data_IF_749048898094
#
_entry.id   IF_749048898094
#
_cell.length_a   1.000
_cell.length_b   1.000
_cell.length_c   1.000
_cell.angle_alpha   90.00
_cell.angle_beta   90.00
_cell.angle_gamma   90.00
#
_symmetry.space_group_name_H-M   'P 1'
#
loop_
_entity.id
_entity.type
_entity.pdbx_description
1 polymer ?
#
# COMPACT_ATOMS: atom_id res chain seq x y z
N UNK A 1 0.31 -14.60 24.83
CA UNK A 1 1.53 -15.24 25.64
C UNK A 1 2.23 -15.56 24.87
N UNK A 2 3.34 -15.71 24.87
CA UNK A 2 4.78 -16.43 24.65
C UNK A 2 5.30 -17.25 25.33
N UNK A 3 5.44 -18.54 24.64
CA UNK A 3 5.37 -19.73 25.95
C UNK A 3 6.98 -19.74 26.04
N UNK A 4 7.73 -18.68 26.01
CA UNK A 4 9.14 -19.25 26.13
C UNK A 4 9.48 -17.52 26.08
N UNK A 5 10.87 -17.63 26.82
CA UNK A 5 11.69 -16.29 26.64
C UNK A 5 11.80 -15.59 25.41
N UNK A 6 12.17 -14.77 24.74
CA UNK A 6 12.26 -14.04 23.09
C UNK A 6 14.05 -14.07 23.71
N UNK A 7 14.84 -14.77 22.86
CA UNK A 7 16.32 -15.10 22.19
C UNK A 7 16.71 -13.59 22.06
N UNK A 8 16.95 -12.51 22.94
CA UNK A 8 18.24 -11.29 22.69
C UNK A 8 18.83 -11.77 21.21
N UNK A 9 19.97 -12.39 21.42
CA UNK A 9 20.75 -12.47 20.32
C UNK A 9 20.33 -12.92 18.65
N UNK A 10 18.92 -13.63 18.79
CA UNK A 10 18.56 -14.06 17.68
C UNK A 10 17.60 -13.37 17.12
N UNK A 11 17.36 -12.12 18.36
CA UNK A 11 16.12 -11.02 17.74
C UNK A 11 17.25 -9.98 17.02
N UNK A 12 18.58 -9.54 17.28
CA UNK A 12 19.39 -8.66 17.05
C UNK A 12 19.75 -9.29 15.75
N UNK A 13 19.98 -10.27 15.57
CA UNK A 13 20.38 -10.95 14.20
C UNK A 13 19.77 -11.31 13.13
N UNK A 14 18.86 -11.14 13.81
CA UNK A 14 17.51 -11.17 12.50
C UNK A 14 16.46 -10.00 12.17
N UNK A 15 17.30 -8.94 13.00
CA UNK A 15 17.07 -7.78 12.71
C UNK A 15 18.14 -7.13 11.67
N UNK A 16 19.39 -7.32 12.10
CA UNK A 16 20.43 -6.93 11.63
C UNK A 16 20.56 -7.48 9.50
N UNK A 17 20.21 -8.95 9.60
CA UNK A 17 20.18 -9.44 8.09
C UNK A 17 18.77 -9.46 7.35
N UNK A 18 17.79 -8.81 8.69
CA UNK A 18 16.47 -8.43 7.67
C UNK A 18 16.81 -7.10 6.87
N UNK A 19 17.63 -5.94 7.64
CA UNK A 19 17.71 -4.48 7.10
C UNK A 19 18.72 -4.71 5.86
N UNK A 20 19.67 -5.92 5.19
CA UNK A 20 19.85 -5.59 4.14
C UNK A 20 19.30 -6.81 3.12
N UNK A 21 18.22 -7.48 3.61
CA UNK A 21 17.54 -8.29 2.81
C UNK A 21 16.33 -8.70 2.23
N UNK A 22 15.49 -8.17 3.39
CA UNK A 22 14.22 -7.63 3.64
C UNK A 22 13.75 -6.05 3.17
N UNK A 23 13.07 -5.97 1.29
CA UNK A 23 12.70 -4.70 1.48
C UNK A 23 11.31 -4.41 2.53
N UNK A 24 10.77 -5.15 2.47
CA UNK A 24 9.13 -5.51 3.22
C UNK A 24 9.00 -6.52 3.73
N UNK A 25 8.09 -6.28 4.82
CA UNK A 25 7.85 -7.04 6.05
C UNK A 25 8.88 -6.82 7.04
N UNK A 26 9.87 -5.88 7.51
CA UNK A 26 10.88 -6.27 8.25
C UNK A 26 10.29 -6.07 9.28
N UNK A 27 9.76 -6.60 10.67
CA UNK A 27 9.37 -6.69 11.54
C UNK A 27 10.04 -7.95 12.89
N UNK A 28 10.55 -7.25 13.99
CA UNK A 28 10.30 -8.59 14.85
C UNK A 28 9.42 -9.52 15.46
N UNK A 29 10.02 -10.65 15.40
CA UNK A 29 9.10 -11.80 16.18
C UNK A 29 7.77 -11.69 17.23
N UNK A 30 7.87 -10.58 18.04
CA UNK A 30 6.70 -9.56 18.70
C UNK A 30 6.51 -9.03 18.34
N UNK A 31 4.82 -8.75 18.21
CA UNK A 31 4.08 -7.16 18.00
C UNK A 31 4.41 -6.10 18.55
N UNK A 32 4.76 -6.52 19.79
CA UNK A 32 4.91 -4.75 20.65
C UNK A 32 7.00 -4.38 20.36
N UNK A 33 7.72 -5.14 19.85
CA UNK A 33 8.61 -4.35 19.53
C UNK A 33 8.94 -4.02 18.03
N UNK A 34 7.76 -3.69 17.26
CA UNK A 34 7.42 -2.94 16.27
C UNK A 34 8.23 -1.70 16.00
N UNK A 35 8.55 -1.21 17.53
CA UNK A 35 8.91 0.20 17.60
C UNK A 35 10.48 0.57 17.78
N UNK A 36 10.84 -1.19 18.57
CA UNK A 36 12.29 -1.26 19.22
C UNK A 36 13.23 -1.38 18.14
N UNK A 37 14.36 -0.71 18.15
CA UNK A 37 15.21 -0.88 17.25
C UNK A 37 16.53 -1.17 18.61
N UNK A 38 18.07 -2.42 17.96
CA UNK A 38 18.83 -3.01 18.69
C UNK A 38 19.80 -1.50 18.95
N UNK A 39 20.44 -1.52 19.81
CA UNK A 39 21.22 -0.59 20.34
C UNK A 39 23.07 -1.31 19.71
N UNK A 40 23.74 -0.58 20.32
CA UNK A 40 25.30 -0.95 20.51
C UNK A 40 25.34 -1.37 21.95
N UNK A 41 25.08 -0.23 22.64
CA UNK A 41 25.04 -0.53 24.44
C UNK A 41 23.61 -1.55 24.58
N UNK A 42 23.75 -2.78 25.46
CA UNK A 42 22.96 -3.66 25.62
C UNK A 42 21.88 -2.95 26.72
N UNK A 43 22.19 -1.79 27.96
CA UNK A 43 20.80 -1.39 28.54
C UNK A 43 20.61 -0.50 27.70
N UNK A 44 21.08 0.27 26.73
CA UNK A 44 20.14 1.11 25.77
C UNK A 44 19.06 0.37 25.23
N UNK A 45 19.42 -0.57 24.60
CA UNK A 45 18.73 -1.35 23.75
C UNK A 45 17.33 -2.09 24.69
N UNK A 46 17.82 -2.84 25.76
CA UNK A 46 16.70 -2.96 26.95
C UNK A 46 15.55 -2.08 27.34
N UNK A 47 16.18 -0.96 27.57
CA UNK A 47 15.17 0.25 28.15
C UNK A 47 14.27 0.46 26.66
N UNK A 48 15.04 0.77 25.59
CA UNK A 48 14.23 1.10 24.52
C UNK A 48 13.24 -0.30 24.29
N UNK A 49 13.45 -1.52 24.36
CA UNK A 49 12.41 -2.84 24.97
C UNK A 49 11.50 -2.20 25.52
N UNK A 50 11.38 -2.24 26.38
CA UNK A 50 10.45 -1.60 27.32
C UNK A 50 9.93 -0.72 27.35
N UNK A 51 10.64 0.10 26.68
CA UNK A 51 9.71 1.59 25.87
C UNK A 51 8.71 1.03 25.01
N UNK A 52 9.34 -0.14 24.02
CA UNK A 52 8.28 -0.68 22.72
C UNK A 52 7.49 -1.38 23.67
N UNK A 53 7.56 -1.78 24.64
CA UNK A 53 6.63 -3.40 25.11
C UNK A 53 5.25 -2.05 25.87
N UNK A 54 5.76 -0.67 26.50
CA UNK A 54 4.92 -0.20 27.05
C UNK A 54 3.66 0.62 26.11
N UNK A 55 4.17 0.98 24.74
CA UNK A 55 3.95 1.68 23.85
C UNK A 55 2.62 1.22 23.55
N UNK A 56 3.23 -0.23 23.25
CA UNK A 56 2.20 -1.44 22.71
C UNK A 56 1.38 -2.14 23.98
N UNK A 57 1.37 -1.95 25.04
CA UNK A 57 0.46 -1.96 26.16
C UNK A 57 0.93 -3.68 26.67
N UNK A 58 2.20 -3.83 26.23
CA UNK A 58 2.56 -4.99 26.88
C UNK A 58 2.91 -4.91 28.62
N UNK A 59 2.48 -5.52 29.55
CA UNK A 59 2.64 -5.13 30.52
C UNK A 59 4.34 -6.19 31.23
N UNK A 60 3.87 -7.60 30.14
CA UNK A 60 5.17 -8.30 31.08
C UNK A 60 5.98 -8.53 29.79
N UNK A 61 7.35 -9.53 29.79
CA UNK A 61 7.31 -10.34 28.62
C UNK A 61 9.11 -10.88 29.60
N UNK A 62 9.49 -11.77 28.83
CA UNK A 62 10.72 -12.62 29.27
C UNK A 62 11.81 -12.62 28.38
N UNK A 63 13.19 -12.14 28.30
CA UNK A 63 14.33 -12.81 27.78
C UNK A 63 15.08 -13.40 27.98
N UNK A 64 15.88 -13.72 27.15
CA UNK A 64 17.07 -14.77 27.43
C UNK A 64 18.31 -13.84 26.71
N UNK A 65 19.36 -14.02 27.32
CA UNK A 65 20.22 -12.98 26.98
C UNK A 65 21.35 -14.28 27.19
N UNK A 66 22.58 -14.14 26.23
CA UNK A 66 23.51 -15.67 26.06
C UNK A 66 24.71 -15.00 27.33
N UNK A 67 25.68 -15.93 27.42
CA UNK A 67 26.40 -16.06 28.67
C UNK A 67 27.67 -14.56 28.25
N UNK A 68 27.91 -14.52 26.82
CA UNK A 68 28.41 -13.52 26.37
C UNK A 68 28.23 -11.87 26.77
N UNK A 69 27.17 -11.72 26.55
CA UNK A 69 25.98 -10.48 26.84
C UNK A 69 25.78 -10.18 28.42
N UNK A 70 25.21 -11.60 28.76
CA UNK A 70 25.48 -11.09 30.30
C UNK A 70 26.53 -10.93 31.01
N UNK A 71 27.47 -11.13 30.68
CA UNK A 71 29.00 -10.50 31.23
C UNK A 71 29.19 -9.10 31.01
N UNK A 72 28.48 -8.57 29.90
CA UNK A 72 28.66 -7.16 29.87
C UNK A 72 27.47 -6.29 30.62
N UNK A 73 26.34 -7.14 31.26
CA UNK A 73 25.33 -6.34 31.27
C UNK A 73 25.64 -5.77 32.74
N UNK A 74 25.30 -4.58 32.94
CA UNK A 74 25.17 -4.35 34.31
C UNK A 74 24.06 -3.78 34.97
N UNK A 75 23.39 -5.06 35.76
CA UNK A 75 22.17 -5.10 36.35
C UNK A 75 22.01 -4.11 37.30
N UNK A 76 22.62 -3.36 37.96
CA UNK A 76 22.09 -2.46 38.84
C UNK A 76 22.10 -1.04 37.81
N UNK A 77 22.57 -0.69 36.48
CA UNK A 77 22.63 0.51 35.94
C UNK A 77 21.02 0.68 34.90
N UNK A 78 20.86 -1.28 34.78
CA UNK A 78 19.63 -1.17 34.18
C UNK A 78 18.15 -1.22 34.82
N UNK A 79 18.56 -1.41 36.24
CA UNK A 79 17.43 -1.17 37.25
C UNK A 79 17.05 0.18 37.71
N UNK A 80 18.30 1.12 37.73
CA UNK A 80 18.09 2.52 38.08
C UNK A 80 17.37 3.23 36.91
N UNK A 81 17.49 2.55 35.66
CA UNK A 81 17.07 3.14 34.07
C UNK A 81 15.54 3.11 33.91
N UNK A 82 15.31 1.71 34.61
CA UNK A 82 13.59 1.08 34.64
C UNK A 82 13.17 1.57 35.67
N UNK A 83 13.61 1.82 36.59
CA UNK A 83 12.97 2.25 37.96
C UNK A 83 11.18 2.35 37.77
N UNK A 84 11.52 3.81 36.91
CA UNK A 84 9.73 3.96 37.11
C UNK A 84 9.04 3.44 35.85
N UNK A 85 9.43 2.71 35.29
CA UNK A 85 8.84 1.94 34.00
C UNK A 85 8.73 0.76 34.18
N UNK A 86 9.32 -0.29 34.76
CA UNK A 86 8.90 -2.01 34.71
C UNK A 86 10.03 -2.23 36.11
N UNK A 87 9.52 -3.40 36.65
CA UNK A 87 10.61 -3.99 37.50
C UNK A 87 11.02 -5.49 37.13
N UNK A 88 12.39 -5.38 37.01
CA UNK A 88 13.23 -6.96 36.69
C UNK A 88 13.42 -7.72 38.08
N UNK A 89 13.21 -8.75 37.15
CA UNK A 89 13.80 -10.33 37.91
C UNK A 89 15.31 -11.26 37.15
N UNK A 90 15.81 -11.52 37.14
CA UNK A 90 16.90 -12.05 37.12
C UNK A 90 17.48 -13.55 37.71
N UNK A 91 17.54 -14.20 36.58
CA UNK A 91 18.31 -15.41 37.20
C UNK A 91 18.87 -16.05 35.94
N UNK A 92 19.68 -17.09 36.65
CA UNK A 92 20.93 -17.91 35.78
C UNK A 92 19.92 -19.21 34.99
N UNK A 93 20.12 -19.30 33.93
CA UNK A 93 19.68 -19.85 32.97
C UNK A 93 20.42 -20.57 31.55
N UNK A 94 21.27 -21.90 31.59
CA UNK A 94 21.89 -22.16 30.49
C UNK A 94 22.94 -21.95 30.17
N UNK A 95 23.26 -21.12 31.39
CA UNK A 95 24.95 -20.21 31.70
C UNK A 95 25.01 -18.57 30.92
N UNK A 96 23.67 -18.20 30.59
CA UNK A 96 23.40 -17.13 30.07
C UNK A 96 22.14 -16.66 31.04
N UNK A 97 21.29 -15.29 31.04
CA UNK A 97 20.60 -14.65 31.92
C UNK A 97 19.35 -14.91 31.23
N UNK A 98 18.21 -15.01 32.07
CA UNK A 98 16.90 -14.84 31.85
C UNK A 98 16.07 -13.72 32.53
N UNK A 99 15.80 -12.19 32.26
CA UNK A 99 15.20 -10.99 32.19
C UNK A 99 13.94 -11.14 32.41
N UNK A 100 13.04 -11.26 33.25
CA UNK A 100 11.61 -10.85 33.24
C UNK A 100 11.19 -9.64 33.53
N UNK A 101 10.79 -8.87 32.77
CA UNK A 101 10.01 -7.91 32.99
C UNK A 101 8.54 -7.17 33.27
N UNK A 102 8.44 -7.02 34.54
CA UNK A 102 6.62 -6.91 34.99
C UNK A 102 6.77 -5.76 35.11
N UNK A 103 4.93 -5.38 35.30
CA UNK A 103 4.57 -4.11 35.94
C UNK A 103 4.91 -3.09 34.84
N UNK A 104 5.27 -3.53 33.79
CA UNK A 104 5.73 -2.53 32.64
C UNK A 104 4.62 -1.46 32.30
N UNK A 105 4.86 0.13 32.28
CA UNK A 105 4.23 1.17 32.44
C UNK A 105 4.54 2.48 31.34
N UNK A 106 4.08 2.90 30.90
CA UNK A 106 4.74 3.97 30.56
C UNK A 106 5.49 4.88 31.37
N UNK A 107 6.78 5.26 30.77
CA UNK A 107 7.41 6.32 32.01
C UNK A 107 6.74 7.62 31.84
N UNK A 108 7.10 8.37 33.03
CA UNK A 108 6.28 9.48 33.09
C UNK A 108 7.40 10.42 32.57
N UNK A 109 7.31 11.62 31.55
CA UNK A 109 8.50 11.84 30.70
C UNK A 109 9.48 12.58 31.63
N UNK A 110 10.46 11.86 32.24
CA UNK A 110 11.51 12.72 32.45
C UNK A 110 12.83 13.06 31.54
N UNK A 111 12.19 14.83 30.79
CA UNK A 111 13.26 15.43 30.01
C UNK A 111 14.21 15.87 30.26
N UNK A 112 14.85 14.41 29.99
CA UNK A 112 16.61 14.49 29.14
C UNK A 112 16.59 15.31 28.13
N UNK A 113 17.14 16.88 28.09
CA UNK A 113 17.88 17.54 26.78
C UNK A 113 18.69 16.64 25.97
N UNK A 114 18.35 15.45 24.92
CA UNK A 114 19.05 14.90 23.98
C UNK A 114 20.02 15.59 23.00
N UNK A 115 21.00 16.56 23.30
CA UNK A 115 21.67 17.29 22.23
C UNK A 115 21.43 16.96 20.96
N UNK A 116 20.94 17.48 19.83
CA UNK A 116 20.96 16.90 18.48
C UNK A 116 22.41 16.60 17.66
N UNK A 117 22.44 15.77 17.98
CA UNK A 117 23.73 14.54 17.20
C UNK A 117 23.37 14.96 15.39
N UNK A 118 24.09 16.03 15.15
CA UNK A 118 24.03 16.46 13.57
C UNK A 118 24.86 15.31 12.69
N UNK A 119 23.70 14.58 12.15
CA UNK A 119 24.19 13.43 10.79
C UNK A 119 24.58 14.30 10.34
N UNK A 120 26.03 13.93 9.74
CA UNK A 120 26.73 14.05 8.72
C UNK A 120 26.07 13.31 7.65
N UNK A 121 25.72 14.04 6.59
CA UNK A 121 25.69 13.27 5.31
C UNK A 121 26.97 12.85 4.43
N UNK A 122 26.57 11.63 4.11
CA UNK A 122 27.77 10.76 3.55
C UNK A 122 27.55 10.05 2.36
N UNK A 123 28.79 10.46 1.60
CA UNK A 123 28.55 10.70 0.17
C UNK A 123 27.92 9.22 -0.43
N UNK A 124 26.95 9.68 -1.62
CA UNK A 124 26.32 8.90 -3.04
C UNK A 124 27.01 7.50 -2.53
N UNK A 125 26.13 6.58 -2.79
CA UNK A 125 26.01 4.76 -3.29
C UNK A 125 26.52 4.88 -4.82
N UNK A 126 27.27 4.24 -4.92
CA UNK A 126 27.75 3.47 -6.18
C UNK A 126 26.17 2.93 -6.63
N UNK A 127 25.64 2.35 -8.16
CA UNK A 127 24.47 2.18 -8.55
C UNK A 127 24.44 0.97 -8.34
N UNK A 128 23.87 0.20 -7.96
CA UNK A 128 23.33 -1.53 -7.89
C UNK A 128 23.09 -1.61 -9.46
N UNK A 129 23.17 -3.22 -9.75
CA UNK A 129 23.27 -3.28 -10.91
C UNK A 129 21.81 -3.69 -11.18
N UNK A 130 21.02 -3.01 -11.88
CA UNK A 130 19.82 -3.20 -12.48
C UNK A 130 19.32 -4.60 -13.08
N UNK A 131 18.85 -5.99 -12.13
CA UNK A 131 18.47 -6.80 -12.68
C UNK A 131 17.47 -6.93 -13.91
N UNK A 132 17.97 -7.07 -15.02
CA UNK A 132 17.48 -7.21 -16.63
C UNK A 132 16.08 -8.41 -16.32
N UNK A 133 14.81 -7.68 -16.63
CA UNK A 133 13.41 -8.58 -16.09
C UNK A 133 13.99 -9.31 -16.93
N UNK A 134 13.44 -10.44 -16.16
CA UNK A 134 13.40 -12.18 -17.49
C UNK A 134 12.49 -12.01 -18.37
N UNK A 135 13.51 -12.40 -19.99
CA UNK A 135 12.59 -12.14 -21.13
C UNK A 135 10.85 -12.76 -21.28
N UNK A 136 10.32 -11.78 -21.42
CA UNK A 136 9.09 -12.05 -21.65
C UNK A 136 8.38 -12.87 -22.45
N UNK A 137 7.84 -13.61 -21.71
CA UNK A 137 7.13 -14.91 -22.84
C UNK A 137 6.26 -13.95 -23.89
N UNK A 138 6.46 -14.52 -25.32
CA UNK A 138 6.54 -14.02 -26.44
C UNK A 138 4.81 -15.01 -26.84
N UNK A 139 4.48 -15.21 -26.46
CA UNK A 139 2.91 -15.52 -26.43
C UNK A 139 1.96 -14.53 -26.86
N UNK A 140 1.31 -14.76 -28.15
CA UNK A 140 0.00 -13.57 -28.49
C UNK A 140 -1.56 -14.45 -27.91
N UNK A 141 -1.22 -15.53 -27.03
CA UNK A 141 -2.22 -16.04 -26.50
C UNK A 141 -2.71 -15.79 -24.91
N UNK A 142 -3.94 -15.35 -24.98
CA UNK A 142 -4.47 -14.52 -23.35
C UNK A 142 -3.74 -15.26 -22.29
N UNK A 143 -3.53 -14.72 -21.24
CA UNK A 143 -3.38 -15.28 -20.44
C UNK A 143 -4.32 -16.16 -19.53
N UNK A 144 -4.43 -17.40 -19.04
CA UNK A 144 -5.68 -17.82 -18.42
C UNK A 144 -6.15 -16.64 -17.91
N UNK A 145 -5.73 -15.76 -16.81
CA UNK A 145 -5.85 -14.50 -15.62
C UNK A 145 -7.26 -13.24 -16.55
N UNK A 146 -7.25 -13.37 -17.60
CA UNK A 146 -7.49 -12.40 -18.52
C UNK A 146 -8.85 -13.40 -19.19
N UNK A 147 -8.72 -13.87 -19.86
CA UNK A 147 -9.57 -15.05 -20.30
C UNK A 147 -10.91 -14.92 -20.06
N UNK A 148 -11.70 -15.51 -18.89
CA UNK A 148 -12.80 -14.93 -18.38
C UNK A 148 -13.77 -13.71 -19.15
N UNK A 149 -12.63 -12.27 -18.45
CA UNK A 149 -13.10 -11.05 -18.51
C UNK A 149 -13.31 -10.72 -19.94
N UNK A 150 -12.24 -11.36 -21.28
CA UNK A 150 -12.50 -10.81 -22.01
C UNK A 150 -13.71 -11.88 -23.22
N UNK A 151 -13.51 -12.59 -22.61
CA UNK A 151 -15.01 -13.97 -23.75
C UNK A 151 -16.07 -13.36 -23.14
N UNK A 152 -16.67 -12.52 -22.33
CA UNK A 152 -17.36 -11.74 -22.60
C UNK A 152 -18.10 -10.57 -22.53
N UNK A 153 -16.86 -10.18 -23.21
CA UNK A 153 -17.16 -9.09 -23.88
C UNK A 153 -17.99 -8.29 -25.28
N UNK A 154 -19.50 -7.62 -24.84
CA UNK A 154 -19.90 -7.52 -26.10
C UNK A 154 -19.35 -5.82 -27.08
N UNK A 155 -18.88 -5.82 -28.04
CA UNK A 155 -18.17 -4.96 -28.50
C UNK A 155 -19.19 -3.58 -28.37
N UNK A 156 -19.63 -2.60 -27.84
CA UNK A 156 -19.84 -1.75 -27.73
C UNK A 156 -19.24 -0.39 -28.30
N UNK A 157 -18.03 -0.41 -28.78
CA UNK A 157 -17.84 0.74 -28.78
C UNK A 157 -16.81 0.29 -30.26
N UNK A 158 -16.97 -0.70 -31.02
CA UNK A 158 -16.55 -1.00 -32.18
C UNK A 158 -17.37 0.15 -33.27
N UNK A 159 -16.62 0.34 -34.24
CA UNK A 159 -16.63 1.35 -35.37
C UNK A 159 -16.09 2.69 -35.56
N UNK A 160 -16.99 3.50 -36.49
CA UNK A 160 -16.07 4.72 -36.74
C UNK A 160 -17.11 6.04 -35.81
N UNK A 161 -16.21 7.26 -35.78
CA UNK A 161 -16.65 8.08 -35.08
C UNK A 161 -16.45 9.50 -35.92
N UNK A 162 -17.52 10.22 -36.54
CA UNK A 162 -17.31 11.60 -36.73
C UNK A 162 -16.67 12.43 -36.21
N UNK A 163 -16.13 13.63 -36.68
CA UNK A 163 -16.04 14.90 -36.03
C UNK A 163 -17.26 15.43 -35.40
N UNK A 164 -16.96 16.12 -34.41
CA UNK A 164 -18.06 17.15 -33.79
C UNK A 164 -17.89 18.12 -33.18
N UNK A 165 -18.31 19.37 -33.43
CA UNK A 165 -18.26 20.82 -33.11
C UNK A 165 -17.82 20.72 -31.89
N UNK A 166 -16.99 21.54 -31.22
CA UNK A 166 -16.30 21.68 -29.60
C UNK A 166 -15.81 20.54 -29.20
N UNK A 167 -15.05 19.31 -30.03
CA UNK A 167 -14.15 18.69 -29.69
C UNK A 167 -13.46 18.02 -31.37
N UNK A 168 -11.96 17.91 -30.85
CA UNK A 168 -11.21 17.14 -31.36
C UNK A 168 -11.02 15.89 -31.30
N UNK A 169 -10.95 15.87 -32.79
CA UNK A 169 -10.84 14.33 -33.22
C UNK A 169 -9.47 14.49 -33.43
N UNK A 170 -9.30 12.62 -32.69
CA UNK A 170 -7.91 12.25 -33.07
C UNK A 170 -8.14 10.63 -33.41
N UNK A 171 -6.78 10.28 -34.15
CA UNK A 171 -6.65 8.83 -34.72
C UNK A 171 -5.48 8.04 -34.53
N UNK A 172 -5.05 7.08 -33.85
CA UNK A 172 -4.01 6.25 -33.96
C UNK A 172 -4.59 5.43 -34.42
N UNK A 173 -3.21 4.79 -35.28
CA UNK A 173 -3.13 3.30 -35.52
C UNK A 173 -1.88 2.28 -35.05
N UNK A 174 -2.20 1.40 -34.56
CA UNK A 174 -1.04 -0.13 -34.56
C UNK A 174 -1.46 -1.23 -34.72
N UNK A 175 -0.54 -1.91 -35.41
CA UNK A 175 -0.77 -3.69 -35.56
C UNK A 175 -2.07 -3.86 -35.99
N UNK A 176 -2.70 -2.78 -37.14
CA UNK A 176 -3.90 -2.68 -37.83
C UNK A 176 -4.60 -2.47 -36.88
N UNK A 177 -4.88 -2.22 -35.88
CA UNK A 177 -6.28 -1.54 -34.91
C UNK A 177 -5.88 0.23 -35.24
N UNK A 178 -6.88 0.58 -35.21
CA UNK A 178 -7.44 2.04 -34.86
C UNK A 178 -8.22 2.26 -33.79
N UNK A 179 -7.57 3.45 -32.87
CA UNK A 179 -8.37 4.12 -32.26
C UNK A 179 -8.40 5.10 -32.10
N UNK A 180 -9.74 5.72 -32.08
CA UNK A 180 -10.58 7.17 -32.35
C UNK A 180 -11.23 7.66 -31.11
N UNK A 181 -10.72 8.98 -30.99
CA UNK A 181 -10.80 9.69 -29.31
C UNK A 181 -11.70 11.02 -30.44
N UNK A 182 -12.63 11.57 -29.60
CA UNK A 182 -13.64 12.79 -29.47
C UNK A 182 -12.94 13.36 -28.32
N UNK A 183 -11.83 14.52 -27.97
CA UNK A 183 -11.45 15.26 -26.71
C UNK A 183 -11.88 16.73 -26.79
N UNK A 184 -12.71 16.79 -25.58
CA UNK A 184 -12.93 18.32 -25.56
C UNK A 184 -11.39 18.90 -24.89
N UNK A 185 -11.08 20.44 -25.51
CA UNK A 185 -9.90 20.74 -25.04
C UNK A 185 -9.71 21.78 -24.37
N UNK A 186 -11.30 21.61 -23.59
CA UNK A 186 -11.12 22.82 -22.10
C UNK A 186 -10.30 22.18 -21.09
N UNK A 187 -11.22 21.07 -21.28
CA UNK A 187 -11.12 19.95 -20.08
C UNK A 187 -10.06 18.84 -20.44
N UNK A 188 -9.46 18.62 -21.95
CA UNK A 188 -8.83 17.78 -21.85
C UNK A 188 -9.70 16.55 -21.96
N UNK A 189 -10.61 16.33 -21.72
CA UNK A 189 -11.52 15.21 -21.65
C UNK A 189 -12.19 14.33 -22.57
N UNK A 190 -12.11 13.36 -22.76
CA UNK A 190 -12.15 11.77 -23.70
C UNK A 190 -13.86 11.81 -23.75
N UNK A 191 -14.49 12.49 -24.78
CA UNK A 191 -16.05 12.14 -24.56
C UNK A 191 -16.38 11.16 -25.49
N UNK A 192 -15.91 10.60 -25.98
CA UNK A 192 -15.56 9.41 -26.82
C UNK A 192 -14.85 8.65 -27.68
N UNK A 193 -14.76 7.49 -27.19
CA UNK A 193 -13.48 6.15 -27.60
C UNK A 193 -13.95 5.31 -28.73
N UNK A 194 -13.78 4.72 -29.48
CA UNK A 194 -14.00 4.15 -30.58
C UNK A 194 -12.88 3.06 -31.47
N UNK A 195 -12.91 1.88 -31.40
CA UNK A 195 -11.74 1.01 -32.09
C UNK A 195 -12.45 0.58 -33.16
N UNK A 196 -11.71 0.12 -34.28
CA UNK A 196 -11.89 -0.64 -35.19
C UNK A 196 -10.64 -1.47 -35.74
N UNK A 197 -10.94 -2.42 -36.71
CA UNK A 197 -9.92 -2.89 -37.68
C UNK A 197 -9.09 -4.47 -36.80
N UNK A 198 -9.23 -4.49 -35.63
CA UNK A 198 -8.63 -5.32 -34.33
C UNK A 198 -8.58 -6.63 -35.51
N UNK A 199 -7.18 -7.25 -35.88
CA UNK A 199 -7.13 -8.43 -36.49
C UNK A 199 -8.01 -9.62 -35.60
N UNK A 200 -7.76 -9.80 -34.46
CA UNK A 200 -8.57 -10.80 -33.95
C UNK A 200 -9.37 -10.42 -32.68
N UNK A 201 -10.79 -11.77 -32.46
CA UNK A 201 -11.62 -10.85 -31.81
C UNK A 201 -11.49 -11.13 -30.14
N UNK A 202 -10.30 -11.19 -29.49
CA UNK A 202 -9.29 -11.04 -28.70
C UNK A 202 -9.02 -9.78 -28.43
N UNK A 203 -8.31 -9.00 -29.57
CA UNK A 203 -7.93 -7.83 -29.56
C UNK A 203 -8.89 -6.84 -30.04
N UNK A 204 -10.34 -7.04 -30.39
CA UNK A 204 -11.45 -6.45 -30.35
C UNK A 204 -11.77 -5.87 -29.34
N UNK A 205 -12.13 -7.28 -28.20
CA UNK A 205 -12.32 -7.15 -26.94
C UNK A 205 -11.67 -6.45 -25.93
N UNK A 206 -10.30 -6.44 -26.19
CA UNK A 206 -9.50 -5.56 -25.10
C UNK A 206 -9.56 -4.18 -25.42
N UNK A 207 -9.37 -4.14 -26.97
CA UNK A 207 -9.73 -2.38 -27.07
C UNK A 207 -11.44 -2.15 -27.01
N UNK A 208 -12.51 -3.15 -26.71
CA UNK A 208 -13.22 -2.17 -26.27
C UNK A 208 -13.60 -2.44 -24.88
N UNK A 209 -13.36 -2.75 -24.09
CA UNK A 209 -12.60 -3.15 -22.70
C UNK A 209 -12.29 -1.45 -22.36
N UNK A 210 -10.79 -1.40 -23.24
CA UNK A 210 -10.23 0.07 -23.00
C UNK A 210 -11.05 1.35 -23.40
N UNK A 211 -11.46 1.34 -24.42
CA UNK A 211 -12.40 2.40 -24.88
C UNK A 211 -13.63 2.97 -24.01
N UNK A 212 -14.34 2.11 -23.33
CA UNK A 212 -15.35 2.05 -22.30
C UNK A 212 -14.59 2.68 -20.65
N UNK A 213 -13.11 2.27 -20.58
CA UNK A 213 -12.60 2.76 -19.85
C UNK A 213 -12.08 3.96 -19.49
N UNK A 214 -11.69 5.14 -20.72
CA UNK A 214 -10.73 5.98 -21.02
C UNK A 214 -12.11 6.77 -21.43
N UNK A 215 -13.05 6.62 -21.97
CA UNK A 215 -14.46 7.62 -21.86
C UNK A 215 -14.39 8.14 -20.17
N UNK A 216 -14.64 9.72 -20.46
CA UNK A 216 -14.28 10.43 -19.32
C UNK A 216 -13.54 10.26 -18.50
N UNK A 217 -12.70 9.87 -19.03
CA UNK A 217 -10.95 10.65 -18.29
C UNK A 217 -10.09 11.75 -19.23
N UNK A 218 -9.45 12.41 -18.40
CA UNK A 218 -8.46 13.34 -19.32
C UNK A 218 -7.73 12.65 -20.37
N UNK A 219 -6.83 13.09 -21.86
CA UNK A 219 -6.35 12.33 -22.53
C UNK A 219 -4.87 11.56 -21.66
N UNK A 220 -4.17 12.13 -21.07
CA UNK A 220 -3.10 12.61 -20.34
C UNK A 220 -3.33 11.32 -19.56
N UNK A 221 -4.49 11.44 -18.52
CA UNK A 221 -4.55 10.12 -17.28
C UNK A 221 -5.03 8.41 -18.38
N UNK A 222 -5.87 9.03 -19.27
CA UNK A 222 -6.36 7.76 -20.14
C UNK A 222 -4.54 7.17 -21.18
N UNK A 223 -3.99 8.29 -20.96
CA UNK A 223 -2.23 8.01 -21.57
C UNK A 223 -1.18 7.13 -20.89
N UNK A 224 -1.54 7.78 -19.46
CA UNK A 224 -0.11 7.37 -18.46
C UNK A 224 -1.25 6.10 -17.27
N UNK A 225 -2.26 5.83 -17.27
CA UNK A 225 -2.78 4.93 -16.28
C UNK A 225 -3.69 3.84 -16.82
N UNK A 226 -4.28 4.68 -18.13
CA UNK A 226 -5.35 3.74 -18.91
C UNK A 226 -4.92 1.97 -18.95
N UNK A 227 -3.68 1.68 -19.40
CA UNK A 227 -3.36 0.19 -19.54
C UNK A 227 -2.95 -0.39 -18.44
N UNK A 228 -2.62 0.26 -17.30
CA UNK A 228 -2.27 -0.35 -16.17
C UNK A 228 -3.97 -0.50 -15.22
N UNK A 229 -4.92 0.15 -15.42
CA UNK A 229 -6.26 0.33 -14.71
C UNK A 229 -7.20 -0.66 -15.60
N UNK A 230 -6.60 -0.85 -16.95
CA UNK A 230 -7.58 -1.73 -17.49
C UNK A 230 -6.88 -2.96 -17.24
N UNK A 231 -5.38 -3.68 -16.88
CA UNK A 231 -4.96 -4.66 -16.54
C UNK A 231 -5.73 -5.18 -15.11
N UNK A 232 -5.40 -3.97 -14.53
CA UNK A 232 -6.11 -4.17 -12.75
C UNK A 232 -7.73 -5.30 -12.72
N UNK A 233 -8.85 -4.40 -13.76
CA UNK A 233 -9.89 -4.40 -14.05
C UNK A 233 -10.23 -5.80 -14.89
N UNK A 234 -9.60 -6.17 -15.83
CA UNK A 234 -9.82 -7.77 -16.12
C UNK A 234 -9.07 -9.07 -15.71
N UNK A 235 -8.03 -8.43 -14.49
CA UNK A 235 -7.39 -9.13 -13.96
C UNK A 235 -8.52 -10.28 -12.97
N UNK A 236 -8.58 -11.37 -13.35
CA UNK A 236 -9.27 -12.40 -12.13
C UNK A 236 -8.09 -12.60 -10.76
N UNK A 237 -9.27 -11.76 -9.87
CA UNK A 237 -8.64 -11.40 -8.68
C UNK A 237 -9.18 -13.12 -7.50
N UNK A 238 -9.71 -13.67 -8.29
CA UNK A 238 -10.10 -15.18 -7.29
C UNK A 238 -9.30 -16.13 -7.83
N UNK A 239 -8.66 -16.06 -8.92
CA UNK A 239 -7.21 -16.58 -9.08
C UNK A 239 -6.55 -16.52 -8.30
N UNK A 240 -5.98 -17.62 -7.79
CA UNK A 240 -4.48 -17.81 -7.10
C UNK A 240 -3.54 -17.21 -7.47
N UNK A 241 -3.44 -17.36 -8.65
CA UNK A 241 -1.99 -17.24 -9.97
C UNK A 241 -2.06 -15.61 -10.42
N UNK A 242 -1.28 -15.44 -9.65
CA UNK A 242 -0.41 -14.13 -10.05
C UNK A 242 0.16 -14.09 -11.62
N UNK A 243 0.10 -12.92 -12.70
CA UNK A 243 0.02 -13.29 -13.98
C UNK A 243 2.01 -13.57 -14.24
N UNK A 244 2.30 -12.58 -13.09
CA UNK A 244 3.92 -12.65 -12.74
C UNK A 244 4.52 -12.20 -11.24
N UNK A 245 5.59 -12.77 -11.02
CA UNK A 245 6.04 -12.57 -9.24
C UNK A 245 6.58 -11.37 -9.61
N UNK A 246 6.31 -10.58 -8.32
CA UNK A 246 6.62 -8.85 -8.23
C UNK A 246 5.58 -8.03 -8.69
N UNK A 247 6.08 -6.78 -9.07
CA UNK A 247 5.52 -6.15 -9.51
C UNK A 247 4.84 -6.49 -10.85
N UNK A 248 3.58 -6.12 -10.84
CA UNK A 248 2.87 -6.38 -12.08
C UNK A 248 2.71 -5.12 -13.17
N UNK A 249 3.52 -5.36 -14.23
CA UNK A 249 2.97 -4.11 -15.36
C UNK A 249 2.26 -4.45 -16.51
N UNK A 250 1.19 -3.98 -17.12
CA UNK A 250 0.78 -4.47 -18.08
C UNK A 250 1.51 -5.67 -18.91
N UNK A 251 2.42 -5.29 -19.46
CA UNK A 251 3.11 -5.59 -20.49
C UNK A 251 3.89 -6.89 -19.87
N UNK A 252 4.32 -6.90 -19.12
CA UNK A 252 4.96 -8.39 -17.98
C UNK A 252 3.99 -9.45 -17.90
N UNK A 253 2.47 -8.61 -17.42
CA UNK A 253 1.10 -9.59 -17.29
C UNK A 253 0.97 -10.29 -18.34
N UNK A 254 0.92 -9.38 -19.30
CA UNK A 254 0.48 -10.01 -21.02
C UNK A 254 1.16 -9.45 -21.82
N UNK A 255 1.47 -9.56 -23.29
CA UNK A 255 2.39 -8.95 -24.05
C UNK A 255 0.80 -7.97 -25.09
N UNK A 256 -0.43 -8.76 -24.92
CA UNK A 256 -1.55 -7.76 -25.43
C UNK A 256 -1.97 -6.27 -25.02
N UNK A 257 -1.59 -5.97 -24.11
CA UNK A 257 -1.56 -4.56 -23.27
C UNK A 257 -0.71 -3.89 -24.17
N UNK A 258 0.29 -4.14 -24.84
CA UNK A 258 1.40 -3.28 -25.55
C UNK A 258 0.43 -2.46 -26.60
N UNK A 259 -0.34 -2.98 -27.43
CA UNK A 259 -1.66 -2.71 -28.37
C UNK A 259 -2.32 -1.39 -27.63
N UNK A 260 -3.09 -1.31 -26.77
CA UNK A 260 -3.75 -0.32 -26.27
C UNK A 260 -2.98 0.88 -25.70
N UNK A 261 -1.73 0.71 -25.18
CA UNK A 261 -0.58 1.70 -24.57
C UNK A 261 -0.05 2.58 -26.02
N UNK A 262 0.26 2.05 -26.95
CA UNK A 262 0.65 2.25 -28.49
C UNK A 262 -0.32 3.41 -28.96
N UNK A 263 -1.87 2.91 -29.12
CA UNK A 263 -3.08 3.39 -29.22
C UNK A 263 -3.11 4.71 -28.62
N UNK A 264 -3.00 4.91 -27.81
CA UNK A 264 -3.35 6.06 -26.83
C UNK A 264 -2.51 6.72 -26.56
N UNK A 265 -1.69 5.96 -26.54
CA UNK A 265 0.40 7.10 -26.84
C UNK A 265 0.41 7.98 -28.32
N UNK A 266 0.12 7.25 -29.02
CA UNK A 266 -0.17 8.06 -30.74
C UNK A 266 -1.56 8.68 -30.64
N UNK A 267 -2.76 8.66 -29.88
CA UNK A 267 -4.04 9.37 -29.95
C UNK A 267 -3.16 11.27 -29.50
N UNK A 268 -2.55 10.80 -28.14
CA UNK A 268 -2.29 11.93 -27.31
C UNK A 268 -1.33 13.13 -28.03
N UNK A 269 0.06 12.09 -28.81
CA UNK A 269 0.72 12.68 -29.73
C UNK A 269 -0.19 13.50 -30.63
N UNK A 270 -1.16 12.67 -31.88
CA UNK A 270 -1.83 12.94 -32.35
C UNK A 270 -2.31 14.83 -31.95
N UNK A 271 -3.46 14.46 -30.63
CA UNK A 271 -3.50 15.47 -29.88
C UNK A 271 -3.27 16.75 -29.86
N UNK A 272 -1.98 16.93 -29.02
CA UNK A 272 -1.14 17.90 -29.00
C UNK A 272 -0.15 18.20 -29.83
N UNK A 273 -0.36 17.83 -30.92
CA UNK A 273 0.19 18.32 -32.52
C UNK A 273 -1.25 19.49 -33.06
N UNK A 274 -2.11 18.69 -32.71
CA UNK A 274 -3.44 19.67 -32.80
C UNK A 274 -3.90 20.98 -32.28
N UNK A 275 -3.93 20.90 -30.94
CA UNK A 275 -4.13 21.66 -29.92
C UNK A 275 -2.88 22.32 -29.73
N UNK A 276 -2.13 21.78 -29.63
CA UNK A 276 -0.50 22.60 -28.49
C UNK A 276 -0.86 21.90 -27.05
N UNK A 277 -1.49 21.32 -27.07
CA UNK A 277 -1.84 20.59 -25.40
C UNK A 277 0.20 20.23 -25.14
N UNK A 278 0.93 20.46 -24.30
CA UNK A 278 1.79 20.25 -23.82
C UNK A 278 1.74 20.20 -22.37
N UNK A 279 1.04 19.66 -21.54
CA UNK A 279 1.77 19.59 -19.86
C UNK A 279 1.72 17.77 -20.20
N UNK A 280 2.73 17.49 -19.15
CA UNK A 280 3.16 16.41 -18.96
C UNK A 280 2.48 16.59 -17.26
N UNK A 281 1.80 17.42 -16.32
CA UNK A 281 1.75 16.85 -14.92
C UNK A 281 0.40 16.22 -15.32
N UNK A 282 -0.06 15.48 -14.54
CA UNK A 282 -1.11 14.61 -14.28
C UNK A 282 -1.77 14.92 -12.81
N UNK A 283 -2.67 15.23 -12.75
CA UNK A 283 -3.30 15.74 -11.06
C UNK A 283 -4.35 14.70 -11.54
N UNK A 284 -4.98 14.42 -12.16
CA UNK A 284 -6.56 14.00 -12.40
C UNK A 284 -6.68 12.53 -11.01
N UNK A 285 -7.95 13.36 -10.01
CA UNK A 285 -8.74 12.86 -8.79
C UNK A 285 -9.79 12.42 -9.43
N UNK A 286 -10.69 11.69 -9.48
CA UNK A 286 -11.63 11.49 -9.83
C UNK A 286 -12.42 11.99 -8.71
N UNK A 287 -12.10 12.07 -7.99
CA UNK A 287 -12.99 12.30 -6.58
C UNK A 287 -13.77 11.04 -6.03
N UNK A 288 -14.29 11.30 -5.20
CA UNK A 288 -15.75 10.04 -4.44
C UNK A 288 -16.87 10.32 -5.40
N UNK A 289 -17.51 9.71 -5.13
CA UNK A 289 -19.29 9.75 -6.62
C UNK A 289 -19.57 11.11 -5.45
N UNK A 290 -20.93 10.98 -6.10
CA UNK A 290 -21.82 12.02 -5.53
C UNK A 290 -22.53 11.46 -4.62
N UNK A 291 -23.27 10.04 -4.87
CA UNK A 291 -23.47 9.09 -4.36
C UNK A 291 -23.11 8.58 -2.94
N UNK A 292 -21.52 8.92 -2.95
CA UNK A 292 -20.56 8.57 -1.50
C UNK A 292 -21.19 9.69 -0.73
N UNK A 293 -20.43 11.00 -1.43
CA UNK A 293 -20.99 12.06 -0.59
C UNK A 293 -22.41 12.98 -0.25
N UNK A 294 -23.34 12.15 -0.61
CA UNK A 294 -24.92 12.73 -0.22
C UNK A 294 -25.05 11.55 1.10
N UNK A 295 -23.93 10.95 1.57
CA UNK A 295 -24.23 10.47 2.46
C UNK A 295 -23.53 10.95 4.02
N UNK A 296 -24.54 11.12 4.93
CA UNK A 296 -23.93 11.01 6.20
C UNK A 296 -23.23 10.24 6.49
N UNK A 297 -21.93 10.53 8.08
CA UNK A 297 -20.99 9.76 8.55
C UNK A 297 -22.11 8.38 9.03
N UNK A 298 -22.95 8.45 9.94
CA UNK A 298 -23.57 7.14 10.34
C UNK A 298 -23.79 6.46 8.98
N UNK A 299 -24.44 6.70 7.81
CA UNK A 299 -24.23 5.74 6.49
C UNK A 299 -23.15 5.74 6.11
N UNK A 300 -22.46 5.96 6.16
CA UNK A 300 -20.82 5.89 5.96
C UNK A 300 -20.65 4.44 6.37
N UNK A 301 -20.66 5.18 8.13
CA UNK A 301 -20.13 3.63 8.56
C UNK A 301 -21.03 2.49 8.37
N UNK A 302 -22.19 2.67 8.04
CA UNK A 302 -23.11 1.90 7.96
C UNK A 302 -22.88 0.77 6.92
N UNK A 303 -22.32 1.61 5.77
CA UNK A 303 -21.65 0.80 4.58
C UNK A 303 -20.43 0.34 4.59
N UNK A 304 -19.88 0.26 5.38
CA UNK A 304 -18.82 0.13 5.29
C UNK A 304 -18.57 -1.02 6.49
N UNK A 305 -19.48 -1.00 7.69
CA UNK A 305 -19.49 -1.96 8.13
C UNK A 305 -20.49 -3.40 7.60
N UNK A 306 -20.95 -3.10 6.27
CA UNK A 306 -21.71 -4.42 5.37
C UNK A 306 -20.32 -4.94 4.82
N UNK A 307 -19.08 -4.45 4.70
CA UNK A 307 -18.17 -5.51 3.83
C UNK A 307 -16.72 -5.50 4.83
N UNK A 308 -16.62 -5.13 6.08
CA UNK A 308 -15.71 -5.35 7.20
C UNK A 308 -16.36 -5.88 7.89
N UNK A 309 -15.66 -7.14 8.29
CA UNK A 309 -15.95 -8.29 9.37
C UNK A 309 -15.54 -7.21 10.68
N UNK A 310 -16.26 -7.16 11.36
CA UNK A 310 -16.05 -6.24 13.17
C UNK A 310 -14.99 -7.68 13.79
N UNK A 311 -15.25 -8.24 13.51
CA UNK A 311 -14.14 -9.37 14.16
C UNK A 311 -12.27 -9.09 13.47
N UNK A 312 -12.43 -8.87 12.69
CA UNK A 312 -11.21 -8.49 11.92
C UNK A 312 -11.11 -6.87 12.50
N UNK A 313 -11.41 -6.21 12.12
CA UNK A 313 -11.74 -4.37 12.11
C UNK A 313 -12.34 -3.85 12.19
N UNK A 314 -12.78 -2.55 12.57
CA UNK A 314 -13.25 -1.76 13.17
C UNK A 314 -12.85 -0.71 12.59
N UNK A 315 -13.91 0.37 12.16
CA UNK A 315 -13.22 1.50 11.79
C UNK A 315 -13.99 2.38 12.32
N UNK A 316 -12.85 3.30 13.09
CA UNK A 316 -12.39 4.67 13.79
C UNK A 316 -13.20 5.72 12.96
N UNK A 317 -12.42 5.89 11.84
CA UNK A 317 -12.56 7.63 11.62
C UNK A 317 -12.42 7.64 10.00
N UNK A 318 -13.74 8.10 9.23
CA UNK A 318 -13.38 8.60 8.46
C UNK A 318 -13.04 10.26 7.97
N UNK A 319 -11.85 10.30 7.08
CA UNK A 319 -11.32 11.36 7.14
C UNK A 319 -11.05 11.99 5.65
N UNK A 320 -11.24 13.11 5.36
CA UNK A 320 -11.34 14.06 4.50
C UNK A 320 -12.31 13.42 3.31
N UNK A 321 -13.69 12.75 4.14
CA UNK A 321 -14.36 11.86 3.10
C UNK A 321 -13.86 10.71 2.35
N UNK A 322 -12.81 10.47 2.04
CA UNK A 322 -12.03 9.06 1.34
C UNK A 322 -11.20 8.43 2.31
N UNK A 323 -10.47 9.27 3.08
CA UNK A 323 -9.57 8.30 4.12
C UNK A 323 -10.18 7.28 5.09
N UNK A 324 -10.32 5.96 4.86
CA UNK A 324 -11.11 5.01 6.06
C UNK A 324 -9.88 4.56 6.98
N UNK A 325 -9.61 5.12 8.38
CA UNK A 325 -9.12 4.62 9.45
C UNK A 325 -9.94 3.56 10.12
N UNK A 326 -9.00 2.09 10.26
CA UNK A 326 -9.21 1.36 11.47
C UNK A 326 -8.47 0.61 11.99
N UNK A 327 -9.27 0.30 13.10
CA UNK A 327 -8.40 -0.59 14.06
C UNK A 327 -8.79 -2.18 14.07
N UNK A 328 -7.46 -2.89 14.11
CA UNK A 328 -7.49 -3.99 13.82
C UNK A 328 -7.71 -4.56 15.10
N UNK A 329 -8.74 -5.80 15.25
CA UNK A 329 -9.13 -6.47 16.83
C UNK A 329 -7.91 -7.35 17.36
N UNK A 330 -7.61 -7.62 18.58
CA UNK A 330 -6.51 -7.99 19.67
C UNK A 330 -6.79 -9.35 19.19
N UNK A 331 -7.60 -9.91 18.19
CA UNK A 331 -7.56 -11.55 17.70
C UNK A 331 -6.48 -11.90 16.63
N UNK A 332 -6.32 -10.44 15.83
CA UNK A 332 -6.11 -10.27 14.62
C UNK A 332 -3.90 -10.14 15.13
N UNK A 333 -3.81 -10.30 16.63
CA UNK A 333 -2.26 -10.43 16.76
C UNK A 333 -1.34 -11.57 16.09
N UNK A 334 -0.07 -10.95 15.28
CA UNK A 334 0.49 -11.80 15.02
C UNK A 334 -0.05 -12.44 13.45
N UNK A 335 -1.07 -11.78 12.62
CA UNK A 335 -1.46 -12.07 11.51
C UNK A 335 -0.77 -11.29 10.26
N UNK A 336 -0.43 -11.44 8.90
CA UNK A 336 -0.52 -10.42 7.79
C UNK A 336 -1.15 -9.21 8.27
N UNK A 337 -1.43 -8.59 8.81
CA UNK A 337 -2.03 -7.18 8.90
C UNK A 337 -1.94 -6.43 7.16
N UNK A 338 -0.88 -6.27 6.33
CA UNK A 338 -0.71 -5.77 5.75
C UNK A 338 -1.60 -6.47 4.12
N UNK A 339 -1.52 -7.83 3.94
CA UNK A 339 -2.26 -8.45 3.26
C UNK A 339 -3.82 -8.55 3.78
N UNK A 340 -3.92 -8.36 4.84
CA UNK A 340 -5.46 -8.33 5.20
C UNK A 340 -5.93 -7.05 5.13
N UNK A 341 -5.00 -5.95 5.23
CA UNK A 341 -5.52 -4.30 4.54
C UNK A 341 -5.83 -4.35 3.05
N UNK A 342 -4.49 -5.08 2.55
CA UNK A 342 -5.01 -5.08 0.91
C UNK A 342 -6.44 -5.89 0.67
N UNK A 343 -6.77 -7.00 0.85
CA UNK A 343 -7.80 -7.45 0.83
C UNK A 343 -9.23 -6.81 0.87
N UNK A 344 -9.36 -6.17 1.97
CA UNK A 344 -10.40 -5.18 2.67
C UNK A 344 -10.40 -4.21 2.04
N UNK A 345 -9.45 -2.87 1.25
CA UNK A 345 -9.51 -2.03 0.89
C UNK A 345 -9.91 -2.39 -0.28
N UNK A 346 -9.89 -3.36 -0.79
CA UNK A 346 -10.18 -4.09 -2.75
C UNK A 346 -11.78 -3.96 -2.15
N UNK A 347 -11.69 -5.01 -1.34
CA UNK A 347 -13.33 -5.26 -1.29
C UNK A 347 -14.24 -3.81 -0.52
N UNK A 348 -13.74 -3.29 -0.05
CA UNK A 348 -14.30 -1.35 0.24
C UNK A 348 -14.79 -0.87 -0.81
N UNK A 349 -13.34 -0.74 -1.99
CA UNK A 349 -13.18 0.01 -3.51
C UNK A 349 -14.34 -1.36 -4.75
N UNK A 350 -14.43 -2.13 -4.17
CA UNK A 350 -15.54 -2.94 -4.96
C UNK A 350 -16.81 -2.75 -4.93
N UNK A 351 -16.90 -2.77 -3.60
CA UNK A 351 -18.55 -2.34 -3.34
C UNK A 351 -19.16 -1.71 -2.28
N UNK A 352 -18.20 -0.79 -2.07
CA UNK A 352 -18.98 0.48 -1.33
C UNK A 352 -18.33 2.06 -2.39
N UNK A 353 -17.04 2.42 -2.40
CA UNK A 353 -17.03 3.68 -3.16
C UNK A 353 -15.25 2.98 -3.78
N UNK A 354 -14.64 3.14 -5.26
CA UNK A 354 -13.74 3.13 -5.91
C UNK A 354 -12.88 3.88 -5.17
N UNK A 355 -13.03 5.20 -4.35
CA UNK A 355 -11.67 6.71 -4.43
C UNK A 355 -11.31 5.92 -2.62
N UNK A 356 -12.37 5.13 -1.94
CA UNK A 356 -11.98 5.15 -0.56
C UNK A 356 -10.53 4.33 -0.71
N UNK A 357 -9.71 5.08 0.37
CA UNK A 357 -8.32 4.41 0.85
C UNK A 357 -7.99 4.32 2.41
N UNK A 358 -7.76 2.87 2.61
CA UNK A 358 -7.93 2.33 3.90
C UNK A 358 -6.26 2.44 4.86
N UNK A 359 -6.71 3.07 5.91
CA UNK A 359 -5.40 3.61 6.48
C UNK A 359 -5.14 2.46 8.03
N UNK A 360 -4.06 2.19 8.85
CA UNK A 360 -4.40 1.97 9.96
C UNK A 360 -4.17 3.05 11.00
N UNK A 361 -5.29 2.54 12.33
CA UNK A 361 -4.75 3.61 13.34
C UNK A 361 -3.66 3.51 13.77
N UNK A 362 -2.82 4.45 13.67
CA UNK A 362 -1.31 4.49 14.07
C UNK A 362 -1.40 4.33 15.55
N UNK A 363 -0.07 3.78 16.61
CA UNK A 363 -0.35 3.47 18.54
C UNK A 363 -0.33 4.64 18.79
N UNK A 364 0.44 6.06 18.34
CA UNK A 364 0.13 7.25 18.86
C UNK A 364 -1.03 7.41 19.13
N UNK A 365 -2.20 7.38 18.31
CA UNK A 365 -3.44 8.35 18.03
C UNK A 365 -4.23 7.37 19.01
N UNK A 366 -3.83 6.31 20.26
CA UNK A 366 -4.64 5.51 21.11
C UNK A 366 -5.18 6.46 22.68
N UNK A 367 -4.26 7.19 22.09
CA UNK A 367 -4.31 8.46 23.71
C UNK A 367 -5.48 9.52 23.15
N UNK A 368 -6.40 8.97 24.15
CA UNK A 368 -7.79 9.63 24.14
C UNK A 368 -7.70 11.39 24.57
N UNK A 369 -6.60 11.57 25.09
CA UNK A 369 -6.60 13.28 24.98
C UNK A 369 -6.69 14.14 23.77
N UNK A 370 -6.04 13.36 22.79
CA UNK A 370 -6.12 13.80 21.19
C UNK A 370 -7.32 13.70 20.74
N UNK A 371 -7.84 12.64 21.08
CA UNK A 371 -8.92 12.62 19.95
C UNK A 371 -10.12 13.35 20.78
N UNK A 372 -9.95 14.21 21.21
CA UNK A 372 -11.06 15.16 21.66
C UNK A 372 -10.73 16.39 21.55
N UNK A 373 -9.03 16.58 20.87
CA UNK A 373 -8.62 17.89 20.81
C UNK A 373 -9.14 17.67 19.42
N UNK A 374 -8.96 17.33 18.29
CA UNK A 374 -9.15 17.38 16.82
C UNK A 374 -10.51 17.92 16.96
N UNK A 375 -11.73 17.24 17.52
CA UNK A 375 -13.43 17.52 17.26
C UNK A 375 -13.33 19.10 18.09
N UNK A 376 -12.78 19.52 18.61
CA UNK A 376 -12.92 21.18 18.92
C UNK A 376 -12.42 21.84 17.88
N UNK A 377 -11.36 21.88 17.05
CA UNK A 377 -10.41 22.58 16.23
C UNK A 377 -11.22 22.39 14.32
N UNK A 378 -12.58 21.60 14.35
CA UNK A 378 -13.53 21.57 13.53
C UNK A 378 -14.86 22.15 13.50
N UNK A 379 -14.65 23.58 14.47
CA UNK A 379 -15.88 24.55 14.60
C UNK A 379 -15.41 25.95 13.92
#
# INVERSE_FOLDING_TARGET
MTTGPIDYEALVTEYQSGLVDKLRNFGPAADFLELWVPDADLAESLVAMVDAAAAAGTVNFALFIDRRLAARLNMNALSEALQNQASIACHDENGGKVLEFFAIHAARPTIRSRAAKKIRQNKSRPDAPTARPAALKTSDEIADAYAAALKQTSLAFEGKTDEKSGLVMVQAEADGAILALLVEPAANLIHMARHRDAAVPERAALLDRFCALIEGLPILEASDHGTIRLEARLRDHASAVRPVPGVVSPEAAWPGFALPRKLILGALATYRKKTGFASCDNDFDPGATEEWMGLDDKARRQKLAAVIDAAEATVTDIEHDVRVVVHFAAAAAGCDKQRQMMKMEQTIKTNVEPRLELYLEELKDANPIRRRTGAEDAK
#
